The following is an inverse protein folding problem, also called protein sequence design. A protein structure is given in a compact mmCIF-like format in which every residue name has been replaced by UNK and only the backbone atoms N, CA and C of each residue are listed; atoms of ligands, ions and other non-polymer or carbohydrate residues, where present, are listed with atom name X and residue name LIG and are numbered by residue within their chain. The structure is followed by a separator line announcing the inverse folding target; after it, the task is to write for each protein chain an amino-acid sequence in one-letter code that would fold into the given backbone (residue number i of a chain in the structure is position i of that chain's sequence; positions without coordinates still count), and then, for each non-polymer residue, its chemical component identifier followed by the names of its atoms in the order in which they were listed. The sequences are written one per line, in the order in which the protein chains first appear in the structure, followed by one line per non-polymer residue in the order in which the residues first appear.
data_IF_365101593143
#
_entry.id   IF_365101593143
#
_cell.length_a   1.000
_cell.length_b   1.000
_cell.length_c   1.000
_cell.angle_alpha   90.00
_cell.angle_beta   90.00
_cell.angle_gamma   90.00
#
_symmetry.space_group_name_H-M   'P 1'
#
loop_
_entity.id
_entity.type
_entity.pdbx_description
1 polymer ?
#
# COMPACT_ATOMS: atom_id res chain seq x y z
N UNK A 1 -0.59 -41.29 -24.49
CA UNK A 1 -1.85 -40.73 -25.00
C UNK A 1 -1.97 -39.48 -24.39
N UNK A 2 -2.08 -39.24 -22.96
CA UNK A 2 -2.52 -37.78 -22.18
C UNK A 2 -1.72 -36.47 -22.90
N UNK A 3 -0.65 -36.65 -23.31
CA UNK A 3 -0.15 -35.46 -23.39
C UNK A 3 -0.55 -35.02 -25.27
N UNK A 4 -0.68 -36.24 -25.73
CA UNK A 4 -0.83 -35.68 -27.39
C UNK A 4 -1.90 -35.27 -27.46
N UNK A 5 -3.28 -35.39 -26.43
CA UNK A 5 -4.64 -34.65 -26.37
C UNK A 5 -4.17 -33.49 -25.88
N UNK A 6 -3.59 -33.22 -25.00
CA UNK A 6 -3.37 -32.08 -24.52
C UNK A 6 -2.86 -30.74 -25.54
N UNK A 7 -1.63 -31.27 -25.84
CA UNK A 7 -1.27 -30.84 -27.65
C UNK A 7 -2.24 -30.19 -28.57
N UNK A 8 -2.42 -31.38 -28.72
CA UNK A 8 -4.05 -31.25 -29.81
C UNK A 8 -5.40 -30.27 -29.34
N UNK A 9 -5.53 -29.91 -28.65
CA UNK A 9 -6.43 -28.98 -27.77
C UNK A 9 -5.63 -27.39 -27.37
N UNK A 10 -4.73 -27.39 -26.83
CA UNK A 10 -3.62 -26.30 -27.35
C UNK A 10 -3.90 -25.88 -28.82
N UNK A 11 -4.03 -26.09 -29.66
CA UNK A 11 -3.82 -26.14 -31.14
C UNK A 11 -5.09 -25.74 -31.52
N UNK A 12 -5.65 -26.28 -31.30
CA UNK A 12 -7.02 -25.97 -31.52
C UNK A 12 -7.65 -25.08 -30.88
N UNK A 13 -7.22 -24.18 -29.66
CA UNK A 13 -7.87 -22.93 -29.17
C UNK A 13 -7.25 -21.72 -29.58
N UNK A 14 -5.87 -22.25 -30.38
CA UNK A 14 -4.66 -21.16 -30.90
C UNK A 14 -5.20 -20.69 -32.16
N UNK A 15 -5.59 -21.86 -33.18
CA UNK A 15 -6.46 -21.68 -34.04
C UNK A 15 -7.76 -20.56 -34.28
N UNK A 16 -8.32 -21.44 -32.67
CA UNK A 16 -9.82 -20.47 -32.83
C UNK A 16 -9.77 -19.06 -32.80
N UNK A 17 -8.90 -18.82 -31.83
CA UNK A 17 -8.70 -17.18 -31.37
C UNK A 17 -7.83 -16.58 -32.34
N UNK A 18 -7.27 -17.20 -33.55
CA UNK A 18 -6.41 -16.32 -34.86
C UNK A 18 -7.04 -16.30 -35.54
N UNK A 19 -8.36 -17.03 -36.00
CA UNK A 19 -8.82 -17.27 -37.00
C UNK A 19 -9.44 -16.36 -38.10
N UNK A 20 -9.47 -15.16 -37.96
CA UNK A 20 -9.76 -14.04 -39.03
C UNK A 20 -8.06 -13.78 -39.64
N UNK A 21 -6.82 -13.51 -38.78
CA UNK A 21 -5.97 -13.32 -39.19
C UNK A 21 -5.61 -14.30 -40.23
N UNK A 22 -5.87 -16.03 -39.69
CA UNK A 22 -5.42 -17.34 -40.86
C UNK A 22 -6.47 -17.09 -42.15
N UNK A 23 -7.55 -16.50 -42.08
CA UNK A 23 -8.22 -16.60 -42.99
C UNK A 23 -7.61 -15.49 -44.29
N UNK A 24 -7.37 -13.83 -43.39
CA UNK A 24 -6.82 -13.42 -44.20
C UNK A 24 -5.50 -13.23 -45.35
N UNK A 25 -4.44 -14.48 -44.58
CA UNK A 25 -3.25 -14.94 -45.45
C UNK A 25 -3.84 -15.77 -45.79
N UNK A 26 -4.57 -16.49 -45.83
CA UNK A 26 -4.76 -17.90 -46.93
C UNK A 26 -5.87 -17.20 -48.23
N UNK A 27 -6.91 -16.20 -47.88
CA UNK A 27 -6.98 -15.22 -48.70
C UNK A 27 -6.03 -14.59 -49.60
N UNK A 28 -4.88 -14.13 -49.24
CA UNK A 28 -4.07 -13.63 -50.07
C UNK A 28 -3.16 -14.43 -50.93
N UNK A 29 -2.82 -15.28 -50.34
CA UNK A 29 -2.32 -16.05 -51.52
C UNK A 29 -3.20 -17.04 -52.29
N UNK A 30 -4.27 -17.29 -51.79
CA UNK A 30 -5.09 -18.13 -52.44
C UNK A 30 -5.26 -17.02 -53.99
N UNK A 31 -5.85 -15.85 -53.60
CA UNK A 31 -6.37 -15.13 -55.12
C UNK A 31 -5.22 -14.86 -55.34
N UNK A 32 -3.73 -14.51 -54.81
CA UNK A 32 -2.93 -14.02 -55.69
C UNK A 32 -2.54 -15.27 -56.81
N UNK A 33 -2.32 -16.79 -56.05
CA UNK A 33 -2.65 -17.48 -56.77
C UNK A 33 -3.66 -18.12 -58.25
N UNK A 34 -4.66 -17.63 -57.78
CA UNK A 34 -5.55 -17.20 -59.20
C UNK A 34 -5.24 -16.58 -60.10
N UNK A 35 -4.74 -15.41 -59.61
CA UNK A 35 -4.45 -14.26 -60.52
C UNK A 35 -3.41 -14.18 -61.51
N UNK A 36 -2.47 -15.35 -60.78
CA UNK A 36 -1.08 -16.05 -61.24
C UNK A 36 -1.09 -17.08 -62.68
N UNK A 37 -2.36 -17.78 -62.05
CA UNK A 37 -2.92 -18.89 -62.66
C UNK A 37 -3.56 -18.41 -63.96
N UNK A 38 -4.21 -17.28 -63.96
CA UNK A 38 -4.94 -16.96 -64.80
C UNK A 38 -4.36 -16.21 -65.72
N UNK A 39 -2.84 -15.89 -65.62
CA UNK A 39 -2.05 -14.66 -66.45
C UNK A 39 -0.84 -15.88 -67.02
N UNK A 40 -0.54 -16.95 -66.25
CA UNK A 40 0.76 -18.23 -67.22
C UNK A 40 0.07 -19.74 -67.21
N UNK A 41 -1.29 -19.85 -67.30
CA UNK A 41 -1.97 -20.98 -67.79
C UNK A 41 -1.49 -22.09 -66.98
N UNK A 42 -0.63 -22.08 -66.04
CA UNK A 42 0.35 -23.49 -65.61
C UNK A 42 0.13 -23.05 -64.10
N UNK A 43 -0.35 -23.89 -63.39
CA UNK A 43 -0.51 -24.15 -62.07
C UNK A 43 0.53 -24.40 -61.50
N UNK A 44 1.77 -25.05 -62.28
CA UNK A 44 3.32 -25.16 -61.67
C UNK A 44 4.03 -23.77 -61.80
N UNK A 45 3.89 -23.15 -62.82
CA UNK A 45 4.59 -21.85 -62.75
C UNK A 45 4.29 -20.96 -61.75
N UNK A 46 2.68 -20.71 -61.47
CA UNK A 46 2.28 -19.95 -60.40
C UNK A 46 2.30 -20.14 -59.29
N UNK A 47 2.57 -21.59 -59.16
CA UNK A 47 3.20 -22.29 -57.57
C UNK A 47 4.78 -21.51 -57.29
N UNK A 48 5.76 -21.92 -58.19
CA UNK A 48 6.55 -21.72 -58.08
C UNK A 48 6.91 -19.86 -57.74
N UNK A 49 6.23 -19.26 -58.16
CA UNK A 49 6.22 -17.67 -58.26
C UNK A 49 5.44 -17.15 -56.73
N UNK A 50 4.89 -18.11 -56.30
CA UNK A 50 4.13 -17.91 -54.84
C UNK A 50 5.30 -18.02 -54.01
N UNK A 51 5.64 -19.37 -53.91
CA UNK A 51 6.96 -19.72 -52.81
C UNK A 51 8.16 -19.08 -53.33
N UNK A 52 8.37 -17.89 -54.42
CA UNK A 52 9.72 -17.43 -54.60
C UNK A 52 10.79 -18.31 -54.63
N UNK A 53 10.27 -19.66 -55.65
CA UNK A 53 11.27 -20.28 -56.04
C UNK A 53 11.62 -19.90 -57.69
N UNK A 54 10.67 -18.96 -58.14
CA UNK A 54 11.17 -18.67 -59.81
C UNK A 54 10.82 -17.12 -59.98
N UNK A 55 11.61 -16.13 -60.37
CA UNK A 55 11.62 -14.74 -60.95
C UNK A 55 10.40 -14.54 -61.18
N UNK A 56 10.30 -13.32 -60.48
CA UNK A 56 9.11 -12.45 -61.10
C UNK A 56 9.26 -11.74 -62.45
N UNK A 57 8.49 -12.56 -63.05
CA UNK A 57 8.82 -11.57 -64.84
C UNK A 57 7.76 -10.45 -64.82
N UNK A 58 6.48 -10.82 -64.20
CA UNK A 58 5.28 -9.48 -65.03
C UNK A 58 5.41 -8.47 -63.76
N UNK A 59 4.95 -7.33 -64.25
CA UNK A 59 4.78 -5.94 -63.16
C UNK A 59 4.22 -6.78 -62.14
N UNK A 60 3.04 -7.77 -62.04
CA UNK A 60 1.73 -7.87 -61.15
C UNK A 60 2.88 -9.00 -60.13
N UNK A 61 3.42 -9.95 -60.55
CA UNK A 61 4.67 -10.61 -59.81
C UNK A 61 5.30 -10.18 -58.74
N UNK A 62 5.63 -8.66 -59.94
CA UNK A 62 7.13 -8.31 -58.85
C UNK A 62 6.24 -7.24 -57.73
N UNK A 63 4.88 -7.15 -58.04
CA UNK A 63 3.89 -6.07 -57.32
C UNK A 63 3.56 -7.32 -55.89
N UNK A 64 3.63 -8.95 -56.21
CA UNK A 64 3.19 -9.41 -55.64
C UNK A 64 4.44 -9.65 -54.47
N UNK A 65 5.43 -10.21 -54.98
CA UNK A 65 6.67 -10.57 -54.07
C UNK A 65 6.95 -9.46 -53.02
N UNK A 66 7.16 -8.44 -53.81
CA UNK A 66 7.32 -6.99 -52.50
C UNK A 66 6.18 -6.84 -51.50
N UNK A 67 5.14 -6.94 -52.30
CA UNK A 67 3.86 -6.56 -50.79
C UNK A 67 3.93 -8.04 -49.88
N UNK A 68 4.26 -9.59 -50.25
CA UNK A 68 3.90 -10.44 -49.71
C UNK A 68 4.72 -10.95 -48.58
N UNK A 69 5.98 -9.90 -48.68
CA UNK A 69 7.13 -9.95 -47.70
C UNK A 69 6.30 -8.60 -46.48
N UNK A 70 5.74 -7.72 -46.89
CA UNK A 70 4.98 -7.17 -46.02
C UNK A 70 3.69 -7.84 -45.30
N UNK A 71 3.21 -8.54 -45.86
CA UNK A 71 2.47 -9.24 -45.68
C UNK A 71 2.89 -10.58 -44.54
N UNK A 72 4.02 -10.92 -44.90
CA UNK A 72 4.66 -12.22 -43.76
C UNK A 72 5.20 -11.62 -42.77
N UNK A 73 5.63 -10.47 -42.97
CA UNK A 73 6.34 -9.70 -41.83
C UNK A 73 5.57 -8.79 -40.68
N UNK A 74 4.08 -8.61 -41.09
CA UNK A 74 3.09 -8.04 -40.76
C UNK A 74 2.44 -8.96 -39.42
N UNK A 75 2.05 -10.18 -40.38
CA UNK A 75 1.64 -11.28 -39.58
C UNK A 75 2.67 -12.38 -38.18
N UNK A 76 4.33 -11.86 -38.40
CA UNK A 76 4.93 -12.39 -37.98
C UNK A 76 4.94 -11.49 -36.67
N UNK A 77 5.10 -9.98 -36.90
CA UNK A 77 5.07 -8.86 -35.84
C UNK A 77 3.95 -8.95 -35.20
N UNK A 78 2.37 -9.34 -35.28
CA UNK A 78 1.15 -9.22 -35.04
C UNK A 78 1.07 -10.62 -34.06
N UNK A 79 1.69 -12.30 -34.16
CA UNK A 79 1.93 -12.99 -33.45
C UNK A 79 2.55 -12.53 -32.25
N UNK A 80 3.75 -12.17 -32.62
CA UNK A 80 5.17 -12.08 -31.53
C UNK A 80 4.06 -11.09 -30.50
N UNK A 81 3.65 -9.43 -31.17
CA UNK A 81 3.03 -8.58 -30.02
C UNK A 81 1.84 -9.00 -29.62
N UNK A 82 0.90 -10.02 -30.41
CA UNK A 82 -0.51 -10.55 -29.31
C UNK A 82 0.19 -12.06 -28.08
N UNK A 83 1.58 -12.54 -28.59
CA UNK A 83 1.53 -13.50 -27.49
C UNK A 83 2.33 -12.66 -26.61
N UNK A 84 2.82 -11.74 -26.88
CA UNK A 84 3.46 -10.69 -25.87
C UNK A 84 2.72 -10.10 -24.90
N UNK A 85 1.57 -9.52 -25.39
CA UNK A 85 0.36 -9.01 -24.37
C UNK A 85 -0.07 -10.22 -23.89
N UNK A 86 -0.63 -11.65 -24.53
CA UNK A 86 -1.23 -12.24 -23.71
C UNK A 86 0.04 -12.93 -22.17
N UNK A 87 0.79 -13.17 -22.69
CA UNK A 87 1.81 -13.44 -21.66
C UNK A 87 2.57 -12.63 -20.36
N UNK A 88 1.87 -11.24 -20.83
CA UNK A 88 1.67 -10.11 -19.75
C UNK A 88 1.38 -10.30 -18.17
N UNK A 89 2.16 -10.68 -17.47
CA UNK A 89 1.06 -10.94 -16.09
C UNK A 89 1.80 -9.62 -15.39
N UNK A 90 1.04 -8.39 -14.67
CA UNK A 90 1.33 -7.39 -14.10
C UNK A 90 2.00 -7.75 -12.66
N UNK A 91 1.51 -9.00 -11.96
CA UNK A 91 2.22 -9.07 -10.92
C UNK A 91 3.63 -9.57 -10.98
N UNK A 92 4.02 -10.32 -12.44
CA UNK A 92 5.54 -10.31 -12.08
C UNK A 92 5.96 -9.39 -12.75
N UNK A 93 5.69 -7.85 -13.31
CA UNK A 93 6.57 -6.76 -13.49
C UNK A 93 6.54 -6.28 -12.07
N UNK A 94 4.91 -6.06 -10.75
CA UNK A 94 5.17 -5.43 -9.41
C UNK A 94 6.53 -6.21 -8.46
N UNK A 95 6.41 -7.13 -9.01
CA UNK A 95 8.10 -8.26 -8.29
C UNK A 95 8.82 -7.79 -8.99
N UNK A 96 9.64 -8.15 -10.12
CA UNK A 96 10.53 -7.45 -10.93
C UNK A 96 10.56 -5.73 -10.18
N UNK A 97 10.10 -5.37 -10.38
CA UNK A 97 10.52 -3.41 -9.70
C UNK A 97 10.54 -3.54 -8.04
N UNK A 98 9.86 -4.63 -7.58
CA UNK A 98 10.51 -4.79 -6.27
C UNK A 98 11.39 -5.03 -5.88
N UNK A 99 12.16 -6.03 -6.18
CA UNK A 99 13.17 -7.01 -6.51
C UNK A 99 14.39 -5.90 -6.82
N UNK A 100 14.53 -5.48 -7.56
CA UNK A 100 15.22 -4.20 -8.49
C UNK A 100 15.52 -3.00 -7.56
N UNK A 101 14.59 -2.34 -6.78
CA UNK A 101 14.27 -1.11 -5.44
C UNK A 101 15.45 -1.18 -4.44
N UNK A 102 16.04 -0.19 -4.81
CA UNK A 102 17.31 0.23 -3.84
C UNK A 102 17.03 1.45 -3.41
N UNK A 103 17.44 1.57 -2.37
CA UNK A 103 17.18 2.69 -1.11
C UNK A 103 16.14 3.58 -1.16
N UNK A 104 15.48 2.41 -0.70
CA UNK A 104 13.97 2.39 -1.07
C UNK A 104 13.38 2.27 0.66
N UNK A 105 11.99 2.61 0.41
CA UNK A 105 11.28 2.15 2.03
C UNK A 105 10.37 1.12 1.34
N UNK A 106 10.14 -0.29 2.19
CA UNK A 106 9.50 -1.31 2.20
C UNK A 106 8.02 -0.48 3.50
N UNK A 107 7.01 -1.13 3.06
CA UNK A 107 6.04 -0.83 3.46
C UNK A 107 4.74 -1.83 3.93
N UNK A 108 4.88 -2.36 4.92
CA UNK A 108 4.49 -4.00 5.10
C UNK A 108 2.84 -3.75 6.20
N UNK A 109 1.64 -4.16 5.30
CA UNK A 109 0.46 -4.02 5.45
C UNK A 109 -0.18 -2.88 4.44
N UNK A 110 -1.22 -3.29 3.51
CA UNK A 110 -1.79 -2.24 3.00
C UNK A 110 -3.00 -2.18 3.59
N UNK A 111 -2.77 -1.98 5.11
CA UNK A 111 -3.98 -1.24 5.81
C UNK A 111 -4.37 0.37 5.49
N UNK A 112 -5.12 1.33 6.40
CA UNK A 112 -5.53 2.77 6.54
C UNK A 112 -4.02 2.81 6.06
N UNK A 113 -3.40 3.17 7.31
CA UNK A 113 -2.20 3.30 7.53
C UNK A 113 -1.18 2.91 6.30
N UNK A 114 -1.02 1.64 6.02
CA UNK A 114 0.00 1.38 4.98
C UNK A 114 0.23 2.31 3.26
N UNK A 115 -1.69 2.24 3.13
CA UNK A 115 -1.96 3.19 2.22
C UNK A 115 -1.63 4.69 1.67
N UNK A 116 -1.75 5.21 3.18
CA UNK A 116 -1.52 6.50 3.05
C UNK A 116 -0.29 7.28 3.19
N UNK A 117 0.42 6.06 4.13
CA UNK A 117 1.85 6.25 3.90
C UNK A 117 2.61 6.02 2.34
N UNK A 118 1.87 4.58 1.61
CA UNK A 118 2.44 4.72 0.91
C UNK A 118 2.49 5.64 -0.69
N UNK A 119 1.18 6.33 -0.69
CA UNK A 119 0.52 7.55 -1.39
C UNK A 119 1.20 8.85 -0.94
N UNK A 120 1.65 9.13 0.62
CA UNK A 120 2.55 10.38 0.85
C UNK A 120 4.08 10.05 0.28
N UNK A 121 4.40 8.64 0.26
CA UNK A 121 5.93 7.87 -0.88
C UNK A 121 5.79 8.25 -1.81
N UNK A 122 4.84 8.26 -2.53
CA UNK A 122 4.22 8.29 -4.11
C UNK A 122 4.55 9.93 -4.39
N UNK A 123 4.12 10.43 -3.98
CA UNK A 123 3.25 12.11 -4.09
C UNK A 123 4.88 12.38 -3.82
N UNK A 124 5.80 12.38 -3.18
CA UNK A 124 7.08 13.06 -2.26
C UNK A 124 8.30 11.90 -3.17
N UNK A 125 8.25 11.37 -4.30
CA UNK A 125 9.17 10.51 -5.43
C UNK A 125 9.87 9.85 -4.39
N UNK A 126 9.36 9.13 -3.44
CA UNK A 126 10.35 8.27 -2.42
C UNK A 126 10.29 6.80 -2.97
N UNK A 127 11.28 6.04 -3.26
CA UNK A 127 10.97 4.76 -3.99
C UNK A 127 10.48 4.04 -2.87
N UNK A 128 9.54 3.35 -2.96
CA UNK A 128 8.68 2.06 -1.86
C UNK A 128 8.30 0.97 -2.69
N UNK A 129 8.43 -0.05 -2.08
CA UNK A 129 7.59 -1.49 -2.32
C UNK A 129 6.36 -1.67 -1.40
N UNK A 130 5.70 -1.89 -1.73
CA UNK A 130 4.53 -2.34 -0.46
C UNK A 130 4.51 -3.68 -0.06
N UNK A 131 3.82 -4.67 0.61
CA UNK A 131 3.83 -6.28 1.03
C UNK A 131 2.48 -6.10 1.84
N UNK A 132 1.63 -6.80 1.18
CA UNK A 132 0.91 -7.65 2.55
C UNK A 132 0.45 -8.97 2.35
N UNK A 133 -0.20 -9.52 3.37
CA UNK A 133 -0.55 -10.65 3.29
C UNK A 133 -1.72 -11.83 2.46
N UNK A 134 -2.91 -9.89 2.13
CA UNK A 134 -4.18 -10.10 1.70
C UNK A 134 -3.64 -10.26 0.16
N UNK A 135 -4.57 -11.21 -0.58
CA UNK A 135 -4.39 -11.08 -2.15
C UNK A 135 -5.39 -9.66 -2.38
N UNK A 136 -6.60 -9.54 -2.08
CA UNK A 136 -7.40 -8.73 -2.24
C UNK A 136 -6.96 -6.94 -2.65
N UNK A 137 -6.22 -6.95 -1.57
CA UNK A 137 -5.47 -5.31 -1.34
C UNK A 137 -4.38 -5.43 -2.13
N UNK A 138 -4.18 -6.39 -3.17
CA UNK A 138 -3.22 -6.32 -4.57
C UNK A 138 -3.54 -5.99 -5.84
N UNK A 139 -5.14 -5.69 -5.56
CA UNK A 139 -5.67 -5.65 -6.88
C UNK A 139 -5.27 -4.35 -7.84
N UNK A 140 -4.91 -2.93 -6.61
CA UNK A 140 -4.83 -1.74 -7.21
C UNK A 140 -3.70 -1.72 -7.76
N UNK A 141 -2.99 -1.83 -6.36
CA UNK A 141 -1.10 -2.09 -6.99
C UNK A 141 -0.83 -2.44 -7.91
N UNK A 142 -1.38 -4.06 -8.26
CA UNK A 142 -0.89 -4.91 -9.47
C UNK A 142 -1.81 -3.96 -10.82
N UNK A 143 -3.05 -3.55 -10.54
CA UNK A 143 -3.52 -2.92 -12.10
C UNK A 143 -2.56 -1.44 -12.27
N UNK A 144 -2.11 -0.86 -11.20
CA UNK A 144 -1.11 0.29 -11.36
C UNK A 144 0.36 0.06 -11.56
N UNK A 145 0.40 -1.22 -11.45
CA UNK A 145 2.11 -1.49 -11.66
C UNK A 145 3.24 -0.99 -10.69
N UNK A 146 2.48 -1.15 -10.02
CA UNK A 146 3.16 -0.21 -7.82
C UNK A 146 4.28 -1.53 -7.16
N UNK A 147 5.31 -1.33 -7.71
CA UNK A 147 6.23 -2.36 -6.98
C UNK A 147 6.01 -2.54 -5.66
N UNK A 148 5.08 -3.96 -5.54
CA UNK A 148 4.48 -5.23 -4.78
C UNK A 148 4.31 -6.91 -4.73
N UNK A 149 4.17 -6.89 -3.73
CA UNK A 149 4.80 -8.42 -3.22
C UNK A 149 3.45 -8.95 -2.08
N UNK A 150 2.78 -10.53 -2.19
CA UNK A 150 2.03 -11.01 -1.34
C UNK A 150 3.27 -11.35 -0.27
N UNK A 151 3.01 -11.23 0.73
CA UNK A 151 3.48 -12.30 1.36
C UNK A 151 3.33 -13.54 1.93
N UNK A 152 4.56 -14.11 2.10
CA UNK A 152 4.39 -15.68 2.03
C UNK A 152 5.75 -16.59 3.29
N UNK A 153 5.04 -16.94 4.18
CA UNK A 153 5.54 -17.00 5.50
C UNK A 153 6.81 -18.56 5.06
N UNK A 154 5.88 -19.18 4.18
CA UNK A 154 7.11 -20.23 3.88
C UNK A 154 8.31 -19.94 2.92
N UNK A 155 7.99 -18.41 2.40
CA UNK A 155 9.19 -17.94 1.35
C UNK A 155 10.65 -17.99 1.96
N UNK A 156 11.32 -18.80 1.66
CA UNK A 156 12.81 -18.76 2.45
C UNK A 156 13.38 -17.35 1.82
N UNK A 157 13.10 -17.01 0.35
CA UNK A 157 13.60 -15.96 -0.36
C UNK A 157 13.05 -15.20 -0.37
N UNK A 158 12.00 -14.28 0.14
CA UNK A 158 11.12 -13.77 0.18
C UNK A 158 11.84 -12.06 0.81
N UNK A 159 12.74 -12.14 1.41
CA UNK A 159 13.74 -11.02 1.32
C UNK A 159 14.78 -10.69 0.34
N UNK A 160 14.86 -11.67 -0.23
CA UNK A 160 15.02 -11.11 -1.74
C UNK A 160 14.65 -11.17 -2.64
N UNK A 161 12.95 -11.25 -2.98
CA UNK A 161 12.24 -10.63 -3.62
C UNK A 161 11.96 -9.26 -3.33
N UNK A 162 11.54 -8.84 -1.94
CA UNK A 162 11.71 -7.17 -1.72
C UNK A 162 12.83 -6.24 -1.27
N UNK A 163 14.00 -7.07 -1.99
CA UNK A 163 15.38 -6.44 -1.97
C UNK A 163 15.87 -5.82 -0.26
N UNK A 164 15.47 -6.33 0.69
CA UNK A 164 15.77 -6.07 2.41
C UNK A 164 16.91 -5.54 2.27
N UNK A 165 18.37 -6.23 1.85
CA UNK A 165 19.03 -5.48 1.92
C UNK A 165 20.18 -4.34 1.95
N UNK A 166 19.02 -4.09 0.70
CA UNK A 166 19.42 -2.59 0.20
C UNK A 166 18.20 -1.32 0.68
N UNK A 167 17.02 -2.13 1.40
CA UNK A 167 16.15 -1.10 1.55
C UNK A 167 16.75 -0.04 2.82
N UNK A 168 16.42 1.00 2.64
CA UNK A 168 16.56 2.39 3.58
C UNK A 168 15.62 2.23 4.74
N UNK A 169 14.47 1.96 4.66
CA UNK A 169 13.73 1.78 5.80
C UNK A 169 12.52 0.89 5.70
N UNK A 170 11.70 0.91 6.55
CA UNK A 170 10.92 -0.68 6.77
C UNK A 170 9.74 0.39 7.35
N UNK A 171 8.08 -0.12 7.55
CA UNK A 171 7.18 0.72 8.07
C UNK A 171 6.52 -0.80 7.91
N UNK A 172 6.18 -0.80 9.06
CA UNK A 172 5.31 -2.21 9.81
C UNK A 172 4.12 -1.78 10.15
N UNK A 173 2.89 -1.66 9.21
CA UNK A 173 1.75 -0.84 9.31
C UNK A 173 0.55 -1.82 9.61
N UNK A 174 0.97 -3.28 9.96
CA UNK A 174 -0.06 -4.44 10.29
C UNK A 174 -0.60 -3.99 11.96
N UNK A 175 -1.82 -4.80 12.08
CA UNK A 175 -2.51 -4.47 13.15
C UNK A 175 -1.95 -5.59 14.19
N UNK A 176 -1.25 -6.93 13.49
CA UNK A 176 -1.09 -8.49 14.16
C UNK A 176 0.53 -7.87 15.13
N UNK A 177 0.70 -7.77 15.53
CA UNK A 177 1.87 -7.26 16.68
C UNK A 177 2.90 -8.59 16.67
N UNK A 178 2.49 -10.22 16.37
CA UNK A 178 3.44 -10.85 16.54
C UNK A 178 4.01 -10.95 15.03
N UNK A 179 3.08 -10.59 14.28
CA UNK A 179 3.39 -10.37 12.58
C UNK A 179 4.52 -9.30 12.59
N UNK A 180 4.68 -8.43 13.00
CA UNK A 180 5.21 -6.75 12.88
C UNK A 180 6.74 -7.34 13.66
N UNK A 181 6.51 -7.94 15.05
CA UNK A 181 7.88 -8.65 15.14
C UNK A 181 8.56 -9.96 14.55
N UNK A 182 8.18 -10.50 14.00
CA UNK A 182 8.22 -11.58 13.07
C UNK A 182 9.52 -10.54 11.73
N UNK A 183 8.91 -9.76 11.52
CA UNK A 183 9.63 -9.30 10.17
C UNK A 183 10.27 -8.08 10.84
N UNK A 184 10.42 -7.71 12.10
CA UNK A 184 11.47 -6.65 12.82
C UNK A 184 12.75 -7.78 12.69
N UNK A 185 12.73 -9.24 13.26
CA UNK A 185 13.64 -9.86 13.52
C UNK A 185 14.37 -10.51 12.23
N UNK A 186 13.27 -10.64 10.99
CA UNK A 186 13.93 -11.03 9.87
C UNK A 186 14.72 -9.56 9.54
N UNK A 187 14.06 -8.38 9.35
CA UNK A 187 15.05 -7.11 8.74
C UNK A 187 16.16 -6.82 9.43
N UNK A 188 15.95 -7.14 10.52
CA UNK A 188 17.61 -6.63 11.62
C UNK A 188 18.46 -8.16 10.94
N UNK A 189 18.20 -9.11 11.10
CA UNK A 189 19.55 -10.15 10.61
C UNK A 189 19.54 -9.72 9.49
N UNK A 190 18.72 -9.40 8.48
CA UNK A 190 19.17 -9.41 6.58
C UNK A 190 19.53 -7.97 6.73
N UNK A 191 19.32 -7.03 7.15
CA UNK A 191 19.85 -5.72 7.34
C UNK A 191 20.25 -5.10 8.64
N UNK A 192 21.39 -4.73 9.01
CA UNK A 192 21.41 -4.42 10.21
C UNK A 192 21.48 -2.88 10.13
N UNK A 193 21.27 -1.90 9.39
CA UNK A 193 21.64 -0.70 8.83
C UNK A 193 19.99 0.17 8.87
N UNK A 194 18.87 -0.76 8.06
CA UNK A 194 17.60 -0.09 7.49
C UNK A 194 16.83 0.47 9.42
N UNK A 195 16.60 1.37 8.73
CA UNK A 195 15.11 2.26 9.42
C UNK A 195 14.19 1.59 9.60
N UNK A 196 13.84 1.05 10.68
CA UNK A 196 12.92 -0.14 11.23
C UNK A 196 11.36 0.98 12.21
N UNK A 197 10.49 1.34 11.94
CA UNK A 197 9.35 1.75 12.42
C UNK A 197 8.18 0.66 12.29
N UNK A 198 8.06 0.28 13.75
CA UNK A 198 6.67 -1.12 13.80
C UNK A 198 5.52 -0.34 14.60
N UNK A 199 4.29 -0.95 13.83
CA UNK A 199 2.96 -0.45 14.96
C UNK A 199 3.07 -1.21 16.01
N UNK A 200 2.93 -0.50 16.76
CA UNK A 200 2.74 -1.10 18.31
C UNK A 200 1.47 -0.60 19.23
N UNK A 201 1.06 -1.18 19.72
CA UNK A 201 -0.12 -0.57 20.28
C UNK A 201 -0.30 -0.98 22.12
N UNK A 202 0.80 -1.90 22.51
CA UNK A 202 1.42 -2.28 23.82
C UNK A 202 2.81 -1.67 24.03
N UNK A 203 2.40 -0.86 25.07
CA UNK A 203 3.81 -0.14 26.14
C UNK A 203 4.60 -1.50 26.50
N UNK A 204 4.47 -2.31 26.71
CA UNK A 204 5.02 -3.75 27.33
C UNK A 204 6.02 -4.42 26.29
N UNK A 205 4.74 -4.39 25.17
CA UNK A 205 5.63 -4.96 23.53
C UNK A 205 6.44 -4.11 23.08
N UNK A 206 6.35 -2.59 23.05
CA UNK A 206 7.25 -1.72 22.94
C UNK A 206 8.60 -1.71 22.66
N UNK A 207 9.02 -2.27 24.29
CA UNK A 207 10.21 -2.55 25.08
C UNK A 207 10.95 -3.81 24.28
N UNK A 208 10.21 -5.04 23.62
CA UNK A 208 10.82 -5.56 22.65
C UNK A 208 11.31 -4.99 21.20
N UNK A 209 10.36 -4.18 20.79
CA UNK A 209 10.57 -3.67 19.38
C UNK A 209 12.20 -2.43 19.78
N UNK A 210 12.23 -1.99 20.49
CA UNK A 210 13.06 -1.33 21.18
C UNK A 210 14.47 -2.03 21.23
N UNK A 211 15.00 -3.56 21.73
CA UNK A 211 15.65 -4.34 21.87
C UNK A 211 16.54 -4.43 20.71
N UNK A 212 15.50 -4.29 19.25
CA UNK A 212 15.94 -4.32 17.91
C UNK A 212 16.31 -3.02 17.33
N UNK A 213 16.23 -2.15 17.84
CA UNK A 213 16.51 -0.76 17.37
C UNK A 213 14.92 -0.46 16.62
N UNK A 214 14.19 -0.78 16.71
CA UNK A 214 13.36 -0.62 16.17
C UNK A 214 11.98 0.44 16.66
N UNK A 215 11.66 1.69 15.92
CA UNK A 215 10.99 2.91 16.42
C UNK A 215 9.43 2.08 16.92
N UNK A 216 9.05 2.91 17.64
CA UNK A 216 7.47 1.99 18.16
C UNK A 216 6.53 2.88 17.30
N UNK A 217 5.50 3.05 16.82
CA UNK A 217 4.15 4.10 16.52
C UNK A 217 2.85 3.70 17.16
N UNK A 218 2.17 4.44 17.64
CA UNK A 218 0.89 3.91 18.26
C UNK A 218 -0.16 4.89 17.76
N UNK A 219 -1.22 3.93 16.75
CA UNK A 219 -2.21 5.00 16.02
C UNK A 219 -3.14 5.30 16.92
N UNK A 220 -3.37 4.33 18.13
CA UNK A 220 -4.77 4.30 18.94
C UNK A 220 -4.32 5.38 20.44
N UNK A 221 -2.80 5.58 21.02
CA UNK A 221 -2.46 6.35 21.24
C UNK A 221 -2.51 7.54 21.07
N UNK A 222 -1.30 7.75 20.34
CA UNK A 222 -1.67 9.24 19.20
C UNK A 222 -3.08 10.12 19.50
N UNK A 223 -3.71 8.98 18.63
CA UNK A 223 -4.97 10.10 18.43
C UNK A 223 -5.87 10.33 20.17
N UNK A 224 -5.78 9.24 20.52
CA UNK A 224 -6.54 9.20 22.03
C UNK A 224 -6.20 10.52 22.74
N UNK A 225 -4.38 10.75 22.64
CA UNK A 225 -4.01 12.40 23.12
C UNK A 225 -4.43 13.18 22.29
N UNK A 226 -4.78 13.09 21.09
CA UNK A 226 -5.46 14.38 20.05
C UNK A 226 -6.21 14.84 20.86
N UNK A 227 -7.66 13.97 20.61
CA UNK A 227 -8.96 13.88 21.13
C UNK A 227 -9.00 14.77 22.75
N UNK A 228 -7.46 14.27 23.45
CA UNK A 228 -7.83 15.04 24.55
C UNK A 228 -7.23 16.01 25.01
N UNK A 229 -6.66 16.47 23.85
CA UNK A 229 -5.90 17.84 23.98
C UNK A 229 -7.12 18.91 23.36
N UNK A 230 -7.20 18.39 22.30
CA UNK A 230 -8.14 19.57 21.04
C UNK A 230 -9.55 20.06 21.44
N UNK A 231 -10.18 19.25 22.63
CA UNK A 231 -11.40 19.28 23.36
C UNK A 231 -10.84 19.58 24.97
N UNK A 232 -9.56 19.68 25.22
CA UNK A 232 -9.54 19.61 26.92
C UNK A 232 -10.48 20.84 27.42
N UNK A 233 -10.79 21.81 26.51
CA UNK A 233 -11.69 22.74 27.13
C UNK A 233 -13.56 22.59 27.18
N UNK A 234 -13.45 21.50 26.34
CA UNK A 234 -15.21 20.78 26.33
C UNK A 234 -15.25 19.72 27.00
N UNK A 235 -14.18 19.05 27.68
CA UNK A 235 -14.09 17.97 28.43
C UNK A 235 -14.50 18.09 29.78
N UNK A 236 -15.81 18.77 30.44
CA UNK A 236 -15.96 19.73 31.69
C UNK A 236 -16.06 18.50 32.73
N UNK A 237 -16.79 16.97 32.30
CA UNK A 237 -17.03 16.35 33.78
C UNK A 237 -16.68 14.84 32.60
N UNK A 238 -18.15 14.62 31.72
CA UNK A 238 -18.12 13.01 31.70
C UNK A 238 -18.50 12.84 30.14
N UNK A 239 -17.21 11.96 29.99
CA UNK A 239 -17.86 11.43 28.18
C UNK A 239 -18.03 10.05 27.86
N UNK A 240 -18.73 10.12 27.01
CA UNK A 240 -19.35 8.74 26.61
C UNK A 240 -18.39 7.83 25.35
N UNK A 241 -18.05 6.89 25.17
CA UNK A 241 -17.50 6.17 24.54
C UNK A 241 -18.48 5.00 23.71
N UNK A 242 -18.75 5.03 22.42
CA UNK A 242 -19.34 4.44 22.15
C UNK A 242 -18.34 3.15 21.12
N UNK A 243 -18.58 1.77 21.27
CA UNK A 243 -17.98 0.57 20.94
C UNK A 243 -16.66 0.24 21.89
N UNK A 244 -16.54 -0.70 22.09
CA UNK A 244 -15.37 -1.02 22.30
C UNK A 244 -14.08 -1.97 22.03
N UNK A 245 -13.07 -1.14 21.65
CA UNK A 245 -11.49 -1.53 21.01
C UNK A 245 -10.57 -0.74 21.55
N UNK A 246 -9.22 -1.39 20.69
CA UNK A 246 -8.08 -1.23 21.37
C UNK A 246 -7.76 0.55 21.41
N UNK A 247 -8.61 1.33 20.73
CA UNK A 247 -8.61 3.11 20.50
C UNK A 247 -9.72 3.34 21.80
N UNK A 248 -11.08 3.11 21.80
CA UNK A 248 -12.05 3.63 23.20
C UNK A 248 -11.19 3.16 24.79
N UNK A 249 -10.35 1.78 24.70
CA UNK A 249 -9.90 1.41 25.98
C UNK A 249 -8.58 2.53 26.06
N UNK A 250 -7.79 2.71 25.50
CA UNK A 250 -6.88 3.75 25.43
C UNK A 250 -7.21 5.40 25.86
N UNK A 251 -8.43 5.54 24.68
CA UNK A 251 -9.13 6.78 24.95
C UNK A 251 -9.80 6.96 27.04
N UNK A 252 -10.40 5.96 27.27
CA UNK A 252 -10.85 5.75 28.69
C UNK A 252 -9.84 5.98 29.63
N UNK A 253 -8.92 5.27 29.26
CA UNK A 253 -7.79 5.29 30.37
C UNK A 253 -7.04 6.83 30.30
N UNK A 254 -7.01 7.29 29.26
CA UNK A 254 -6.13 8.94 28.87
C UNK A 254 -7.05 9.75 30.00
N UNK A 255 -8.69 9.57 29.65
CA UNK A 255 -9.24 10.41 30.31
C UNK A 255 -9.45 9.96 31.66
N UNK A 256 -9.74 8.93 32.01
CA UNK A 256 -9.89 8.62 33.53
C UNK A 256 -8.34 9.14 34.26
N UNK A 257 -6.95 9.00 33.34
CA UNK A 257 -5.74 9.56 34.20
C UNK A 257 -5.65 11.57 33.98
N UNK A 258 -6.58 12.04 33.43
CA UNK A 258 -7.04 13.54 33.49
C UNK A 258 -8.39 13.68 34.44
N UNK A 259 -8.51 13.06 35.19
CA UNK A 259 -9.96 12.66 36.17
C UNK A 259 -11.03 12.98 35.28
N UNK A 260 -11.55 12.79 33.59
CA UNK A 260 -12.24 12.31 33.14
C UNK A 260 -13.11 11.29 33.28
N UNK A 261 -14.58 11.42 34.20
CA UNK A 261 -15.74 10.52 34.25
C UNK A 261 -15.53 9.86 32.52
N UNK A 262 -15.47 8.86 32.66
CA UNK A 262 -16.38 7.80 31.06
C UNK A 262 -16.55 6.86 31.19
N UNK A 263 -17.30 6.08 30.38
CA UNK A 263 -18.48 5.11 29.94
C UNK A 263 -18.16 4.34 28.78
N UNK A 264 -17.93 3.34 28.93
CA UNK A 264 -17.58 3.29 27.21
C UNK A 264 -18.82 1.89 27.28
N UNK A 265 -20.06 1.97 26.13
CA UNK A 265 -21.02 1.87 25.71
C UNK A 265 -21.15 0.60 24.78
N UNK A 266 -21.13 -0.49 25.41
CA UNK A 266 -20.74 -1.93 23.57
C UNK A 266 -21.93 -2.75 23.98
N UNK A 267 -22.05 -3.71 22.96
CA UNK A 267 -23.15 -4.45 23.01
C UNK A 267 -22.44 -5.94 22.93
N UNK A 268 -21.18 -6.42 22.30
CA UNK A 268 -20.61 -7.14 21.87
C UNK A 268 -19.59 -8.04 23.53
N UNK A 269 -20.20 -8.66 24.19
CA UNK A 269 -19.73 -9.29 25.27
C UNK A 269 -18.66 -10.19 24.54
N UNK A 270 -18.42 -11.01 23.73
CA UNK A 270 -17.11 -12.09 22.99
C UNK A 270 -16.11 -10.74 22.82
N UNK A 271 -16.10 -9.98 22.53
CA UNK A 271 -14.66 -8.62 22.12
C UNK A 271 -14.64 -8.40 23.25
N UNK A 272 -15.43 -8.05 24.65
CA UNK A 272 -14.85 -7.74 25.77
C UNK A 272 -13.51 -8.75 26.44
N UNK A 273 -14.18 -10.19 26.13
CA UNK A 273 -14.08 -11.11 26.92
C UNK A 273 -12.68 -11.81 25.92
N UNK A 274 -12.79 -11.63 24.47
CA UNK A 274 -11.44 -11.47 23.80
C UNK A 274 -9.99 -10.69 24.40
N UNK A 275 -10.67 -9.23 24.55
CA UNK A 275 -9.63 -8.26 24.89
C UNK A 275 -9.03 -8.53 26.24
N UNK A 276 -10.46 -9.01 27.24
CA UNK A 276 -9.42 -9.14 28.61
C UNK A 276 -8.67 -10.45 28.29
N UNK A 277 -8.85 -11.07 27.68
CA UNK A 277 -7.87 -12.86 27.47
C UNK A 277 -6.63 -12.55 27.24
N UNK A 278 -6.94 -11.62 26.31
CA UNK A 278 -5.36 -10.87 25.83
C UNK A 278 -4.80 -9.96 26.63
N UNK A 279 -5.26 -8.82 27.43
CA UNK A 279 -4.90 -8.58 28.63
C UNK A 279 -3.92 -9.28 29.77
N UNK A 280 -4.97 -10.44 29.78
CA UNK A 280 -4.34 -11.32 31.06
C UNK A 280 -2.64 -11.87 30.66
N UNK A 281 -2.99 -11.78 29.32
CA UNK A 281 -1.73 -13.19 28.91
C UNK A 281 -0.40 -11.95 28.51
N UNK A 282 -0.56 -10.74 28.76
CA UNK A 282 0.35 -9.98 28.49
C UNK A 282 0.58 -9.29 29.84
N UNK A 283 0.09 -9.44 30.82
CA UNK A 283 0.42 -9.31 32.36
C UNK A 283 0.35 -8.34 32.55
N UNK A 284 -0.87 -7.16 32.27
CA UNK A 284 -2.07 -6.46 32.34
C UNK A 284 -2.83 -6.57 33.57
N UNK A 285 -2.70 -5.98 34.48
CA UNK A 285 -3.69 -5.80 35.38
C UNK A 285 -4.93 -5.22 34.95
N UNK A 286 -6.27 -5.75 35.50
CA UNK A 286 -7.61 -5.27 35.17
C UNK A 286 -7.35 -3.49 35.79
N UNK A 287 -7.82 -2.84 34.62
CA UNK A 287 -7.90 -1.28 35.08
C UNK A 287 -9.46 -1.07 35.73
N UNK A 288 -9.38 -0.93 36.93
CA UNK A 288 -10.50 -0.65 37.52
C UNK A 288 -11.26 0.55 36.77
N UNK A 289 -10.44 1.55 36.14
CA UNK A 289 -11.12 2.92 35.94
C UNK A 289 -12.01 3.03 34.93
N UNK A 290 -12.36 1.98 34.43
CA UNK A 290 -13.30 2.03 33.02
C UNK A 290 -14.76 1.84 33.51
N UNK A 291 -16.00 2.22 33.32
CA UNK A 291 -17.11 1.70 33.23
C UNK A 291 -17.57 0.97 31.95
N UNK A 292 -18.25 0.34 32.18
CA UNK A 292 -18.60 -0.57 30.49
C UNK A 292 -20.33 -1.19 30.87
N UNK A 293 -20.83 -0.30 30.20
CA UNK A 293 -22.49 -0.51 29.95
C UNK A 293 -22.69 -1.15 28.59
N UNK A 294 -23.09 -2.70 28.72
CA UNK A 294 -23.27 -3.67 28.33
C UNK A 294 -24.64 -3.10 27.42
N UNK A 295 -24.85 -2.75 26.43
CA UNK A 295 -26.18 -2.45 25.58
C UNK A 295 -25.88 -2.00 24.21
N UNK A 296 -26.79 -2.33 23.53
CA UNK A 296 -26.59 -1.67 22.11
C UNK A 296 -26.93 -0.36 21.69
N UNK A 297 -25.90 0.16 20.92
CA UNK A 297 -26.04 1.50 20.72
C UNK A 297 -26.72 2.02 20.12
N UNK A 298 -27.09 0.79 18.97
CA UNK A 298 -28.29 1.62 18.18
C UNK A 298 -29.17 1.58 18.40
N UNK A 299 -29.59 1.20 19.35
CA UNK A 299 -31.01 1.49 20.35
C UNK A 299 -30.92 3.12 21.30
N UNK A 300 -31.88 3.72 20.52
CA UNK A 300 -32.19 5.07 21.35
C UNK A 300 -33.02 4.65 22.71
N UNK A 301 -33.40 3.83 23.25
CA UNK A 301 -33.80 3.53 24.64
C UNK A 301 -32.61 2.76 25.39
N UNK A 302 -31.84 2.24 25.04
CA UNK A 302 -30.37 2.12 25.50
C UNK A 302 -29.63 3.02 25.47
N UNK A 303 -29.03 3.99 24.57
CA UNK A 303 -28.72 4.81 25.19
C UNK A 303 -29.17 6.29 25.83
N UNK A 304 -30.12 6.43 26.23
CA UNK A 304 -31.02 6.97 27.22
C UNK A 304 -30.82 6.20 28.36
N UNK A 305 -31.25 5.16 28.52
CA UNK A 305 -30.97 4.30 30.10
C UNK A 305 -29.20 4.37 30.27
N UNK A 306 -28.60 4.61 29.43
CA UNK A 306 -27.01 4.30 29.46
C UNK A 306 -26.70 5.81 30.00
N UNK A 307 -27.30 6.89 29.85
CA UNK A 307 -27.03 8.67 30.10
C UNK A 307 -26.48 8.59 29.06
N UNK A 308 -26.24 8.30 27.74
CA UNK A 308 -25.60 8.76 27.03
C UNK A 308 -26.24 10.17 26.55
N UNK A 309 -27.40 10.58 26.77
CA UNK A 309 -28.00 11.91 26.47
C UNK A 309 -27.33 13.15 27.16
N UNK A 310 -26.99 12.94 28.83
CA UNK A 310 -26.31 13.39 30.24
C UNK A 310 -24.86 13.97 29.51
N UNK A 311 -24.00 13.20 28.29
CA UNK A 311 -22.83 13.18 28.35
C UNK A 311 -22.45 14.92 27.70
N UNK A 312 -21.03 15.19 28.35
CA UNK A 312 -20.81 16.45 27.97
C UNK A 312 -20.32 15.95 26.52
N UNK A 313 -19.39 14.92 25.99
CA UNK A 313 -19.18 14.52 24.76
C UNK A 313 -19.38 13.23 24.42
N UNK A 314 -20.08 12.48 23.37
CA UNK A 314 -19.40 11.46 23.25
C UNK A 314 -18.28 10.93 22.06
N UNK A 315 -18.05 10.09 22.04
CA UNK A 315 -16.91 9.29 21.17
C UNK A 315 -17.50 8.60 20.54
N UNK A 316 -18.24 7.98 19.42
CA UNK A 316 -18.20 6.83 18.20
C UNK A 316 -16.80 6.43 17.91
N UNK A 317 -16.40 5.52 18.38
CA UNK A 317 -14.96 4.23 17.88
C UNK A 317 -15.55 2.98 17.12
N UNK A 318 -16.64 2.82 17.21
CA UNK A 318 -17.09 1.60 16.34
C UNK A 318 -16.08 1.36 14.81
N UNK A 319 -16.09 0.72 13.69
CA UNK A 319 -15.22 0.71 12.61
C UNK A 319 -16.66 0.69 11.81
N UNK A 320 -15.99 1.62 10.98
CA UNK A 320 -16.61 2.24 9.32
C UNK A 320 -17.88 1.37 9.05
N UNK A 321 -19.07 1.56 8.98
CA UNK A 321 -19.97 0.95 8.70
C UNK A 321 -21.63 1.99 8.17
N UNK A 322 -22.53 1.76 7.79
CA UNK A 322 -23.57 2.55 7.52
C UNK A 322 -24.35 2.90 8.83
N UNK A 323 -24.22 1.83 9.65
CA UNK A 323 -24.52 2.01 11.50
C UNK A 323 -24.23 3.24 11.79
N UNK A 324 -22.58 3.60 11.77
CA UNK A 324 -22.08 4.84 12.04
C UNK A 324 -22.31 5.74 11.85
N UNK A 325 -23.00 5.92 10.65
CA UNK A 325 -23.05 7.30 10.09
C UNK A 325 -24.76 7.43 10.88
N UNK A 326 -25.51 6.33 10.68
CA UNK A 326 -27.17 6.53 11.32
C UNK A 326 -26.98 7.12 12.39
N UNK A 327 -26.09 6.54 13.24
CA UNK A 327 -25.69 6.40 14.48
C UNK A 327 -25.49 7.93 14.88
N UNK A 328 -24.30 8.45 14.03
CA UNK A 328 -23.94 10.19 14.40
C UNK A 328 -25.11 10.72 13.89
N UNK A 329 -25.81 10.22 13.00
CA UNK A 329 -27.09 11.61 12.84
C UNK A 329 -27.78 11.53 13.46
N UNK A 330 -28.50 10.38 14.75
CA UNK A 330 -29.48 10.50 15.55
C UNK A 330 -29.17 10.86 17.07
N UNK A 331 -27.27 10.72 17.12
CA UNK A 331 -26.75 11.74 18.06
C UNK A 331 -27.22 13.10 17.88
N UNK A 332 -26.67 13.61 16.52
CA UNK A 332 -27.00 14.97 16.34
C UNK A 332 -28.15 15.78 16.99
N UNK A 333 -29.24 14.99 16.18
CA UNK A 333 -30.86 15.40 16.79
C UNK A 333 -31.14 15.38 18.23
N UNK A 334 -30.65 14.61 18.92
CA UNK A 334 -31.20 14.02 20.30
C UNK A 334 -30.37 14.76 21.22
N UNK A 335 -28.87 15.20 21.13
CA UNK A 335 -28.20 15.78 21.61
C UNK A 335 -27.96 17.41 21.36
N UNK A 336 -28.59 18.11 21.34
CA UNK A 336 -28.45 19.56 20.39
C UNK A 336 -27.46 20.18 21.95
N UNK A 337 -26.58 20.93 21.14
CA UNK A 337 -25.16 21.45 21.04
C UNK A 337 -24.23 20.90 22.22
N UNK A 338 -23.97 19.30 22.02
CA UNK A 338 -23.04 18.33 22.64
C UNK A 338 -22.24 18.17 21.17
N UNK A 339 -21.13 18.16 22.25
CA UNK A 339 -19.70 17.34 21.07
C UNK A 339 -19.72 16.25 20.83
N UNK A 340 -20.00 15.73 18.95
CA UNK A 340 -20.00 14.37 18.91
C UNK A 340 -18.69 14.25 18.44
N UNK A 341 -17.71 13.02 19.02
CA UNK A 341 -16.59 12.73 18.12
C UNK A 341 -16.55 11.47 17.32
N UNK A 342 -16.60 11.42 15.83
CA UNK A 342 -16.77 10.30 15.46
C UNK A 342 -15.22 9.97 14.75
N UNK A 343 -14.66 8.70 14.86
CA UNK A 343 -13.44 8.48 14.64
C UNK A 343 -13.98 7.41 12.96
N UNK A 344 -13.22 8.17 12.29
CA UNK A 344 -13.66 7.67 10.46
C UNK A 344 -11.85 7.14 9.91
N UNK A 345 -11.48 6.56 9.05
CA UNK A 345 -10.40 6.46 7.71
C UNK A 345 -11.14 6.90 6.49
N UNK A 346 -12.08 6.81 6.46
CA UNK A 346 -12.24 7.11 4.98
C UNK A 346 -12.78 8.75 4.77
N UNK A 347 -11.69 9.67 3.87
CA UNK A 347 -11.88 10.72 3.18
C UNK A 347 -12.99 11.46 2.90
N UNK A 348 -14.17 10.43 2.17
CA UNK A 348 -15.20 10.34 1.64
C UNK A 348 -16.55 10.64 2.86
N UNK A 349 -16.18 9.97 3.83
CA UNK A 349 -17.37 9.67 4.94
C UNK A 349 -17.08 11.19 6.09
N UNK A 350 -15.92 11.40 5.92
CA UNK A 350 -15.99 12.46 6.85
C UNK A 350 -16.49 13.50 6.50
N UNK A 351 -16.53 14.65 5.11
CA UNK A 351 -17.08 15.25 4.90
C UNK A 351 -18.94 14.76 5.34
N UNK A 352 -19.54 14.03 4.65
CA UNK A 352 -21.04 14.02 5.58
C UNK A 352 -20.91 14.37 6.83
N UNK A 353 -20.06 13.55 7.66
CA UNK A 353 -20.02 13.73 8.94
C UNK A 353 -20.07 15.07 9.52
N UNK A 354 -19.02 16.11 9.18
CA UNK A 354 -18.70 17.01 9.36
C UNK A 354 -20.47 18.00 8.91
N UNK A 355 -20.44 17.59 7.68
CA UNK A 355 -22.38 18.22 7.65
C UNK A 355 -23.26 18.40 8.65
N UNK A 356 -23.36 16.86 8.77
CA UNK A 356 -23.94 16.56 10.20
C UNK A 356 -23.54 17.46 11.34
N UNK A 357 -22.45 18.16 11.38
CA UNK A 357 -22.08 19.12 12.97
C UNK A 357 -21.10 17.89 13.62
N UNK A 358 -20.66 16.72 13.20
CA UNK A 358 -20.10 16.14 13.81
C UNK A 358 -18.71 16.37 13.92
N UNK A 359 -17.52 16.28 14.92
CA UNK A 359 -16.21 16.52 14.50
C UNK A 359 -15.42 15.03 14.58
N UNK A 360 -14.74 15.45 13.08
CA UNK A 360 -14.25 13.79 12.94
C UNK A 360 -13.09 13.45 12.82
N UNK A 361 -12.23 12.32 13.37
CA UNK A 361 -10.96 12.17 13.68
C UNK A 361 -10.40 10.89 12.74
N UNK A 362 -9.39 11.41 12.13
CA UNK A 362 -8.77 9.65 11.26
C UNK A 362 -7.10 9.74 12.18
N UNK A 363 -7.54 8.34 12.28
CA UNK A 363 -5.97 7.81 13.70
C UNK A 363 -5.52 7.45 12.54
N UNK A 364 -5.05 7.20 11.31
CA UNK A 364 -4.05 6.94 10.09
C UNK A 364 -3.45 7.98 10.23
N UNK A 365 -4.36 9.11 9.42
CA UNK A 365 -3.82 10.65 9.40
C UNK A 365 -3.09 11.06 10.00
N UNK A 366 -3.75 11.24 11.10
CA UNK A 366 -3.28 11.89 12.23
C UNK A 366 -1.50 11.33 13.10
N UNK A 367 -1.66 9.93 12.67
CA UNK A 367 -0.38 8.72 13.06
C UNK A 367 0.28 9.45 11.74
N UNK A 368 -0.01 9.37 10.84
CA UNK A 368 0.67 9.75 9.23
C UNK A 368 1.96 10.87 9.52
N UNK A 369 1.04 12.09 10.32
CA UNK A 369 1.24 13.61 10.56
C UNK A 369 2.49 13.45 11.05
N UNK A 370 2.03 13.13 12.89
CA UNK A 370 2.54 13.84 13.75
C UNK A 370 3.76 13.14 13.95
N UNK A 371 3.97 11.57 13.22
CA UNK A 371 4.78 10.37 13.82
C UNK A 371 5.77 9.63 13.11
N UNK A 372 5.30 10.04 11.63
CA UNK A 372 5.97 9.34 9.97
C UNK A 372 6.29 10.74 9.80
N UNK A 373 5.83 11.44 9.29
CA UNK A 373 6.43 12.55 8.68
C UNK A 373 7.52 13.37 9.08
N UNK A 374 7.60 13.88 10.23
CA UNK A 374 9.01 13.85 11.41
C UNK A 374 9.87 13.42 11.02
N UNK A 375 10.01 11.93 10.58
CA UNK A 375 10.78 11.45 10.40
C UNK A 375 11.81 11.37 9.17
N UNK A 376 10.75 11.59 7.95
CA UNK A 376 11.84 11.71 6.94
C UNK A 376 12.02 13.23 6.46
N UNK A 377 11.50 14.20 7.29
CA UNK A 377 11.99 15.75 7.53
C UNK A 377 12.88 15.41 8.27
N UNK A 378 13.25 14.90 9.51
CA UNK A 378 14.39 15.16 10.12
C UNK A 378 16.12 14.83 9.31
N UNK A 379 15.30 13.66 8.46
CA UNK A 379 16.32 13.10 7.96
C UNK A 379 17.08 13.92 6.59
N UNK A 380 15.76 14.84 6.22
CA UNK A 380 15.92 15.35 5.30
C UNK A 380 17.28 16.34 5.30
N UNK A 381 16.56 17.31 6.69
CA UNK A 381 17.32 18.47 7.19
C UNK A 381 18.67 18.15 7.80
N UNK A 382 19.05 16.93 8.57
CA UNK A 382 20.18 16.16 8.95
C UNK A 382 21.31 15.88 7.69
N UNK A 383 20.72 15.85 6.26
CA UNK A 383 21.43 15.73 5.01
C UNK A 383 22.07 16.68 4.31
N UNK A 384 21.09 17.75 4.63
CA UNK A 384 21.25 19.22 4.00
C UNK A 384 22.18 20.21 4.98
N UNK A 385 22.47 19.92 6.25
CA UNK A 385 22.99 20.59 7.13
C UNK A 385 24.78 20.07 6.71
N UNK A 386 24.86 18.19 7.11
CA UNK A 386 26.30 17.83 6.55
C UNK A 386 26.69 17.64 5.47
N UNK A 387 25.66 18.32 4.28
CA UNK A 387 26.13 18.56 2.81
C UNK A 387 26.84 20.19 3.05
N UNK A 388 26.28 20.88 4.04
CA UNK A 388 26.67 22.64 3.94
C UNK A 388 28.31 22.25 5.12
N UNK A 389 28.44 21.51 5.68
CA UNK A 389 29.55 21.24 6.73
C UNK A 389 30.90 20.47 5.42
N UNK A 390 30.56 19.59 4.90
CA UNK A 390 31.44 19.00 4.03
C UNK A 390 31.67 20.46 2.56
N UNK A 391 30.85 21.26 2.31
CA UNK A 391 31.25 22.30 1.42
C UNK A 391 32.18 23.20 2.08
N UNK A 392 31.79 23.81 3.34
CA UNK A 392 32.64 24.22 4.44
C UNK A 392 34.09 23.78 4.78
N UNK A 393 34.24 22.28 4.62
CA UNK A 393 35.27 21.97 4.78
C UNK A 393 36.12 21.86 3.48
N UNK A 394 35.75 21.65 2.36
CA UNK A 394 36.66 21.79 0.53
C UNK A 394 36.41 23.28 0.72
N UNK A 395 35.37 24.50 1.32
CA UNK A 395 35.70 25.55 0.90
C UNK A 395 37.91 26.15 1.84
N UNK A 396 37.73 25.60 2.66
CA UNK A 396 38.85 25.58 3.74
C UNK A 396 40.06 24.98 3.60
N UNK A 397 39.96 23.87 2.99
CA UNK A 397 41.17 23.01 2.27
C UNK A 397 41.80 23.44 1.05
N UNK A 398 40.73 24.67 -0.10
CA UNK A 398 40.91 25.49 -1.31
C UNK A 398 41.59 26.30 -0.76
N UNK A 399 41.12 27.28 0.22
CA UNK A 399 41.64 28.48 0.91
C UNK A 399 43.41 28.44 1.44
N UNK A 400 43.44 26.72 2.38
CA UNK A 400 44.68 26.45 2.52
C UNK A 400 45.76 26.27 1.87
N UNK A 401 45.28 25.89 0.68
CA UNK A 401 46.60 25.47 -0.77
C UNK A 401 47.08 27.01 -1.63
N UNK A 402 46.30 28.05 -1.31
CA UNK A 402 46.51 29.32 -1.73
C UNK A 402 47.39 30.01 -1.03
N UNK A 403 47.82 29.68 0.03
CA UNK A 403 48.49 30.81 0.91
C UNK A 403 50.15 30.29 0.95
N UNK A 404 50.46 29.37 0.37
CA UNK A 404 52.02 29.13 0.46
C UNK A 404 52.72 29.34 -0.80
N UNK A 405 52.57 29.90 -1.68
CA UNK A 405 53.67 30.45 -2.95
C UNK A 405 53.87 31.83 -2.93
N UNK A 406 54.52 32.64 -1.95
CA UNK A 406 55.61 34.10 -2.36
C UNK A 406 56.23 34.23 -1.55
N UNK A 407 57.44 34.03 -1.75
CA UNK A 407 58.55 34.35 -0.51
C UNK A 407 59.65 33.06 -0.58
N UNK A 408 60.42 33.03 -1.55
CA UNK A 408 61.68 32.27 -1.07
C UNK A 408 62.35 32.91 -2.91
N UNK A 409 63.32 34.03 -3.04
CA UNK A 409 64.27 34.21 -3.84
C UNK A 409 65.20 35.72 -3.58
N UNK A 410 66.24 34.92 -2.63
CA UNK A 410 67.30 35.66 -2.79
C UNK A 410 68.56 34.37 -2.53
N UNK A 411 69.55 34.75 -2.85
CA UNK A 411 71.19 34.18 -2.59
C UNK A 411 70.68 32.52 -2.63
N UNK A 412 71.99 31.79 -3.60
CA UNK A 412 73.05 32.57 -4.30
C UNK A 412 73.80 31.94 -5.31
#
# INVERSE_FOLDING_TARGET
MVNARKGAIKVGIVFRQNKHMITIILAWFVTNFIIMFAQSGSWTRAMKILFYIEDASSAYEKFYSTYSDFVVFGLLIGLITVDAFRNYNPRETCEILARRSRNHVIVFGFTHLGIRLARYLEDHGIPHVVVTRFRDDMKELVQNEKPSLMYDSLDKQFHRRINLRKAKALFLCENDILFNLEIVVMARRMNKDAFIVARCFNDSIAKIFHKYNCKTISTSSATAQLILKDHATDLTNNMHIIGFNHFAERLSYYAALRGIKNTIIEHDIKHSMEMNEYRHLLGEKERELVTINKKNPMNYRNLREAGTLDADIIVITMHESEEVIILAQDLVEMVEGKKIIVRIFSDELEKILEDFGCSVVSTSRYTLETQIKPIFETAKKNKESTGAINKGKKKKNMKGISGQKEGEGKTC
#
